data_IF_855731115489
#
_entry.id   IF_855731115489
#
_cell.length_a   1.000
_cell.length_b   1.000
_cell.length_c   1.000
_cell.angle_alpha   90.00
_cell.angle_beta   90.00
_cell.angle_gamma   90.00
#
_symmetry.space_group_name_H-M   'P 1'
#
loop_
_entity.id
_entity.type
_entity.pdbx_description
1 polymer ?
#
# COMPACT_ATOMS: atom_id res chain seq x y z
N UNK A 1 1.03 -0.51 15.67
CA UNK A 1 0.58 -0.80 16.21
C UNK A 1 -0.75 -1.02 15.36
N UNK A 2 -1.64 -1.84 15.58
CA UNK A 2 -2.97 -1.99 14.98
C UNK A 2 -3.69 -0.84 15.79
N UNK A 3 -5.08 -0.58 14.30
CA UNK A 3 -5.73 0.64 14.88
C UNK A 3 -7.01 -0.19 15.61
N UNK A 4 -7.10 -0.10 16.91
CA UNK A 4 -8.03 -0.83 17.44
C UNK A 4 -9.59 -0.41 17.36
N UNK A 5 -9.55 0.85 17.21
CA UNK A 5 -11.02 1.55 17.73
C UNK A 5 -11.50 1.89 15.83
N UNK A 6 -12.88 1.51 16.02
CA UNK A 6 -12.72 1.63 14.53
C UNK A 6 -14.28 3.07 14.63
N UNK A 7 -14.64 4.01 13.61
CA UNK A 7 -15.59 4.43 13.50
C UNK A 7 -16.86 3.76 13.75
N UNK A 8 -17.93 4.35 14.13
CA UNK A 8 -19.38 3.57 14.89
C UNK A 8 -20.12 4.27 13.08
N UNK A 9 -19.78 4.71 12.35
CA UNK A 9 -20.94 5.18 10.77
C UNK A 9 -20.64 4.09 9.74
N UNK A 10 -21.93 4.31 9.06
CA UNK A 10 -21.51 3.30 8.24
C UNK A 10 -20.49 3.64 7.27
N UNK A 11 -19.08 2.94 7.15
CA UNK A 11 -18.26 2.86 6.03
C UNK A 11 -17.71 1.83 5.74
N UNK A 12 -16.86 1.62 4.37
CA UNK A 12 -16.63 0.52 4.22
C UNK A 12 -15.29 -0.01 4.90
N UNK A 13 -15.51 -0.79 5.67
CA UNK A 13 -13.76 -0.61 6.32
C UNK A 13 -12.86 -1.94 5.28
N UNK A 14 -11.90 -1.56 5.10
CA UNK A 14 -10.77 -2.57 4.89
C UNK A 14 -9.42 -2.15 6.08
N UNK A 15 -9.23 -3.84 6.08
CA UNK A 15 -7.79 -3.62 7.10
C UNK A 15 -6.63 -4.15 6.22
N UNK A 16 -5.52 -4.20 6.75
CA UNK A 16 -4.49 -4.77 6.15
C UNK A 16 -3.47 -4.45 6.98
N UNK A 17 -2.41 -5.66 6.94
CA UNK A 17 -1.03 -5.37 7.47
C UNK A 17 0.09 -4.78 7.06
N UNK A 18 -0.02 -3.28 6.88
CA UNK A 18 1.24 -2.83 5.58
C UNK A 18 2.51 -2.98 6.77
N UNK A 19 2.29 -2.17 7.82
CA UNK A 19 3.98 -2.61 8.34
C UNK A 19 4.32 -3.59 8.44
N UNK A 20 3.48 -4.78 8.52
CA UNK A 20 4.33 -6.10 8.96
C UNK A 20 4.63 -6.71 7.22
N UNK A 21 3.88 -6.26 6.58
CA UNK A 21 4.08 -6.59 5.00
C UNK A 21 5.78 -5.92 4.48
N UNK A 22 6.23 -4.80 4.83
CA UNK A 22 6.53 -3.90 4.64
C UNK A 22 8.16 -4.60 5.58
N UNK A 23 7.82 -5.32 6.66
CA UNK A 23 9.38 -6.11 7.49
C UNK A 23 9.33 -7.53 7.14
N UNK A 24 8.26 -7.82 6.47
CA UNK A 24 8.55 -9.57 6.33
C UNK A 24 9.08 -9.59 4.83
N UNK A 25 8.45 -8.98 4.01
CA UNK A 25 8.56 -8.97 2.55
C UNK A 25 10.24 -8.01 2.24
N UNK A 26 10.58 -6.61 2.44
CA UNK A 26 11.50 -6.28 2.15
C UNK A 26 11.97 -5.78 3.24
N UNK A 27 12.27 -6.34 4.53
CA UNK A 27 13.07 -6.44 5.40
C UNK A 27 13.33 -4.36 5.80
N UNK A 28 12.33 -4.09 5.43
CA UNK A 28 12.09 -2.44 5.14
C UNK A 28 11.17 -2.14 6.27
N UNK A 29 11.08 -1.90 7.42
CA UNK A 29 9.24 -1.02 7.47
C UNK A 29 9.67 0.21 7.64
N UNK A 30 10.49 1.15 7.11
CA UNK A 30 10.20 2.28 6.64
C UNK A 30 9.17 2.35 5.05
N UNK A 31 9.20 1.60 4.36
CA UNK A 31 8.10 1.69 3.08
C UNK A 31 6.89 0.85 3.18
N UNK A 32 6.11 1.12 4.83
CA UNK A 32 4.98 0.81 4.77
C UNK A 32 3.90 1.58 4.36
N UNK A 33 4.33 2.69 4.75
CA UNK A 33 3.34 4.13 3.66
C UNK A 33 3.20 3.72 2.49
N UNK A 34 4.10 3.40 1.20
CA UNK A 34 4.68 2.43 0.09
C UNK A 34 3.08 1.79 -0.27
N UNK A 35 3.91 0.61 0.64
CA UNK A 35 2.73 -0.33 0.32
C UNK A 35 1.06 0.00 0.42
N UNK A 36 0.66 1.04 1.76
CA UNK A 36 -0.46 1.37 1.78
C UNK A 36 -1.01 2.26 0.93
N UNK A 37 0.00 3.17 -0.22
CA UNK A 37 -0.38 3.86 -1.58
C UNK A 37 -0.55 2.73 -2.66
N UNK A 38 -0.36 1.64 -2.25
CA UNK A 38 -0.27 0.76 -3.73
C UNK A 38 -1.71 -0.15 -3.79
N UNK A 39 -2.14 -0.13 -2.31
CA UNK A 39 -3.18 -0.83 -1.94
C UNK A 39 -4.46 -0.06 -2.21
N UNK A 40 -4.29 1.46 -1.68
CA UNK A 40 -5.49 2.44 -1.72
C UNK A 40 -5.91 2.68 -3.10
N UNK A 41 -4.79 2.84 -3.84
CA UNK A 41 -4.83 3.38 -5.48
C UNK A 41 -5.87 2.29 -5.92
N UNK A 42 -4.98 0.83 -5.83
CA UNK A 42 -5.45 -0.53 -6.14
C UNK A 42 -6.89 -0.61 -6.06
N UNK A 43 -6.92 -0.35 -4.87
CA UNK A 43 -8.73 -0.48 -4.06
C UNK A 43 -9.58 0.35 -4.77
N UNK A 44 -9.36 2.14 -4.36
CA UNK A 44 -10.24 2.96 -4.98
C UNK A 44 -9.93 3.46 -6.62
N UNK A 45 -9.24 3.07 -7.12
CA UNK A 45 -8.52 3.19 -9.02
C UNK A 45 -8.94 4.84 -8.72
N UNK A 46 -8.35 5.74 -7.58
CA UNK A 46 -8.46 6.90 -7.90
C UNK A 46 -7.50 7.32 -8.70
N UNK A 47 -6.71 6.90 -9.08
CA UNK A 47 -5.73 7.53 -10.27
C UNK A 47 -4.81 6.00 -11.57
N UNK A 48 -4.02 5.98 -11.83
CA UNK A 48 -3.89 5.26 -13.01
C UNK A 48 -2.66 4.47 -12.15
N UNK A 49 -2.31 3.14 -12.37
CA UNK A 49 -1.29 2.64 -12.03
C UNK A 49 0.04 3.23 -12.50
N UNK A 50 0.62 3.62 -13.54
CA UNK A 50 1.30 4.29 -13.90
C UNK A 50 1.71 5.79 -13.38
N UNK A 51 0.54 6.10 -13.19
CA UNK A 51 0.78 8.20 -12.44
C UNK A 51 1.30 8.00 -11.11
N UNK A 52 0.62 7.02 -10.34
CA UNK A 52 1.25 6.50 -8.96
C UNK A 52 2.31 6.21 -9.13
N UNK A 53 3.06 5.69 -10.18
CA UNK A 53 4.44 4.55 -10.22
C UNK A 53 5.41 6.06 -10.36
N UNK A 54 4.78 6.83 -11.46
CA UNK A 54 5.53 8.02 -12.01
C UNK A 54 6.07 8.69 -10.37
N UNK A 55 5.09 9.17 -9.57
CA UNK A 55 5.22 10.11 -8.58
C UNK A 55 5.83 9.75 -7.46
N UNK A 56 5.96 7.96 -7.24
CA UNK A 56 6.59 7.23 -6.50
C UNK A 56 8.56 7.30 -6.81
N UNK A 57 8.59 7.64 -8.50
CA UNK A 57 9.85 7.25 -8.94
C UNK A 57 10.19 9.11 -8.90
N UNK A 58 9.16 10.21 -8.59
CA UNK A 58 10.04 11.39 -8.67
C UNK A 58 9.85 12.08 -6.92
N UNK A 59 9.17 11.50 -6.42
CA UNK A 59 9.04 12.02 -4.82
C UNK A 59 9.94 11.12 -3.74
N UNK A 60 10.58 10.00 -4.43
CA UNK A 60 11.20 9.40 -3.05
C UNK A 60 13.17 9.67 -3.16
N UNK A 61 13.64 9.31 -2.40
CA UNK A 61 14.73 9.48 -2.19
C UNK A 61 15.72 9.03 -3.21
N UNK A 62 16.57 9.51 -3.82
CA UNK A 62 17.39 8.85 -5.02
C UNK A 62 18.01 7.62 -3.84
N UNK A 63 17.96 6.32 -5.62
CA UNK A 63 18.80 4.91 -5.47
C UNK A 63 17.37 4.06 -4.20
N UNK A 64 15.90 4.86 -4.07
CA UNK A 64 15.53 3.81 -2.96
C UNK A 64 14.10 3.63 -4.42
N UNK A 65 13.91 3.96 -5.76
CA UNK A 65 13.17 3.72 -6.38
C UNK A 65 12.84 2.64 -6.47
N UNK A 66 13.74 1.09 -6.91
CA UNK A 66 13.06 -0.19 -6.79
C UNK A 66 12.66 -0.30 -5.26
N UNK A 67 12.78 -0.10 -4.27
CA UNK A 67 12.93 -1.01 -2.96
C UNK A 67 11.22 -0.39 -3.14
N UNK A 68 10.85 1.44 -3.17
CA UNK A 68 9.68 1.58 -3.27
C UNK A 68 8.62 1.36 -4.10
N UNK A 69 9.03 0.89 -5.39
CA UNK A 69 8.20 0.40 -6.68
C UNK A 69 7.43 -1.30 -5.76
N UNK A 70 8.80 -1.64 -5.65
CA UNK A 70 8.44 -3.43 -5.09
C UNK A 70 7.23 -2.95 -3.95
N UNK A 71 7.50 -1.85 -2.82
CA UNK A 71 6.51 -1.98 -1.97
C UNK A 71 5.50 -1.28 -2.56
N UNK A 72 4.80 -0.82 -3.68
CA UNK A 72 3.65 -0.51 -4.37
C UNK A 72 3.24 -2.17 -4.90
N UNK A 73 3.90 -2.71 -5.58
CA UNK A 73 3.33 -3.60 -5.95
C UNK A 73 2.62 -4.87 -5.15
N UNK A 74 3.59 -4.73 -3.16
CA UNK A 74 3.10 -5.43 -2.39
C UNK A 74 1.83 -5.22 -1.97
N UNK A 75 1.47 -3.69 -2.17
CA UNK A 75 0.28 -2.98 -2.20
C UNK A 75 -0.99 -3.44 -2.41
N UNK A 76 -1.24 -3.56 -4.32
CA UNK A 76 -1.76 -3.93 -5.29
C UNK A 76 -1.77 -5.34 -4.87
N UNK A 77 -1.01 -6.36 -4.86
CA UNK A 77 -1.12 -7.36 -4.63
C UNK A 77 -2.12 -7.71 -3.50
N UNK A 78 -2.13 -6.84 -2.36
CA UNK A 78 -3.04 -6.89 -1.42
C UNK A 78 -4.19 -6.90 -1.23
N UNK A 79 -4.59 -5.91 -2.38
CA UNK A 79 -5.89 -4.94 -2.21
C UNK A 79 -6.41 -6.06 -3.51
N UNK A 80 -6.15 -6.89 -4.44
CA UNK A 80 -6.17 -8.03 -5.34
C UNK A 80 -6.54 -9.19 -4.56
N UNK A 81 -5.66 -9.62 -3.53
CA UNK A 81 -6.37 -10.27 -2.48
C UNK A 81 -7.51 -10.47 -1.83
N UNK A 82 -7.77 -9.02 -1.55
CA UNK A 82 -9.05 -8.56 -0.50
C UNK A 82 -10.10 -8.40 -1.77
N UNK A 83 -9.99 -8.08 -2.98
CA UNK A 83 -11.40 -7.98 -3.70
C UNK A 83 -11.98 -9.26 -4.11
N UNK A 84 -10.36 -10.54 -4.18
CA UNK A 84 -11.38 -11.75 -4.88
C UNK A 84 -11.66 -12.81 -3.80
N UNK A 85 -12.32 -12.00 -2.38
CA UNK A 85 -12.48 -12.82 -1.36
C UNK A 85 -14.17 -11.97 -1.32
N UNK A 86 -14.23 -10.80 -1.97
CA UNK A 86 -16.04 -10.14 -1.61
C UNK A 86 -16.60 -10.66 -2.91
#
# INVERSE_FOLDING_TARGET
ELVTTLPENNFSIYKARFSEAATQKLKRSIVANIIMLGFLTSLTEITSAEAIAEAIRTGVPKGTEELNLKALDIGREMADKLMQIV
#
